data_IF_320483018179
#
_entry.id   IF_320483018179
#
_cell.length_a   1.000
_cell.length_b   1.000
_cell.length_c   1.000
_cell.angle_alpha   90.00
_cell.angle_beta   90.00
_cell.angle_gamma   90.00
#
_symmetry.space_group_name_H-M   'P 1'
#
loop_
_entity.id
_entity.type
_entity.pdbx_description
1 polymer ?
#
# COMPACT_ATOMS: atom_id res chain seq x y z
N UNK A 1 14.96 7.56 -14.38
CA UNK A 1 15.94 6.17 -14.15
C UNK A 1 14.88 5.58 -14.76
N UNK A 2 15.89 4.71 -15.76
CA UNK A 2 14.98 3.63 -16.09
C UNK A 2 14.48 2.08 -14.97
N UNK A 3 13.72 1.32 -15.28
CA UNK A 3 13.79 0.01 -13.83
C UNK A 3 15.04 -0.94 -13.98
N UNK A 4 15.47 -0.98 -14.98
CA UNK A 4 17.17 -1.36 -15.59
C UNK A 4 18.23 -0.84 -14.96
N UNK A 5 18.07 0.89 -14.01
CA UNK A 5 18.96 1.36 -13.35
C UNK A 5 18.85 1.24 -11.70
N UNK A 6 17.40 0.98 -11.78
CA UNK A 6 17.64 0.41 -10.02
C UNK A 6 17.99 -0.75 -9.51
N UNK A 7 18.83 -0.69 -8.67
CA UNK A 7 19.67 -1.43 -7.68
C UNK A 7 18.90 -2.05 -6.54
N UNK A 8 18.23 -0.86 -5.74
CA UNK A 8 17.66 -0.91 -4.79
C UNK A 8 16.13 -0.82 -5.08
N UNK A 9 15.31 -1.50 -5.02
CA UNK A 9 14.05 -1.54 -5.42
C UNK A 9 13.42 -0.78 -4.15
N UNK A 10 12.51 -0.09 -4.02
CA UNK A 10 11.40 0.14 -3.06
C UNK A 10 9.89 -0.21 -3.01
N UNK A 11 9.42 -0.91 -2.19
CA UNK A 11 8.51 -0.84 -2.19
C UNK A 11 7.85 -0.07 -1.59
N UNK A 12 6.91 0.48 -1.95
CA UNK A 12 5.97 1.83 -1.13
C UNK A 12 4.75 1.55 -0.50
N UNK A 13 4.36 1.53 0.69
CA UNK A 13 3.04 1.27 0.91
C UNK A 13 2.49 2.58 1.69
N UNK A 14 1.63 2.53 1.17
CA UNK A 14 0.33 3.79 1.76
C UNK A 14 -0.79 3.30 2.31
N UNK A 15 -1.29 3.97 3.29
CA UNK A 15 -3.01 3.94 3.19
C UNK A 15 -3.56 4.44 4.94
N UNK A 16 -4.86 4.89 5.09
CA UNK A 16 -4.56 5.50 6.51
C UNK A 16 -4.59 4.87 7.55
N UNK A 17 -4.41 4.86 8.62
CA UNK A 17 -4.39 4.87 9.56
C UNK A 17 -5.00 3.15 9.79
N UNK A 18 -4.58 2.28 10.71
CA UNK A 18 -5.56 0.85 10.70
C UNK A 18 -6.05 0.05 9.32
N UNK A 19 -5.62 1.00 8.40
CA UNK A 19 -5.94 0.07 7.03
C UNK A 19 -5.56 -1.42 7.06
N UNK A 20 -4.52 -1.71 7.77
CA UNK A 20 -3.95 -2.90 7.76
C UNK A 20 -2.51 -2.89 7.18
N UNK A 21 -1.57 -1.96 6.85
CA UNK A 21 -0.66 -1.94 6.46
C UNK A 21 0.54 -3.33 7.16
N UNK A 22 0.74 -2.77 8.07
CA UNK A 22 1.27 -3.46 9.12
C UNK A 22 0.98 -5.24 9.09
N UNK A 23 -0.09 -4.92 8.88
CA UNK A 23 -0.59 -6.78 8.76
C UNK A 23 -0.30 -7.08 7.71
N UNK A 24 -0.65 -6.73 6.46
CA UNK A 24 -0.19 -7.40 5.09
C UNK A 24 1.51 -7.19 5.06
N UNK A 25 2.42 -6.74 5.97
CA UNK A 25 3.35 -6.54 5.41
C UNK A 25 4.27 -7.40 6.33
N UNK A 26 3.53 -7.98 7.65
CA UNK A 26 3.74 -9.48 8.97
C UNK A 26 3.72 -10.39 7.83
N UNK A 27 2.55 -10.41 7.47
CA UNK A 27 2.10 -11.51 6.18
C UNK A 27 3.21 -11.64 5.33
N UNK A 28 3.66 -10.69 4.85
CA UNK A 28 4.05 -10.41 3.14
C UNK A 28 5.57 -11.03 3.39
N UNK A 29 6.11 -10.89 4.47
CA UNK A 29 7.56 -10.88 5.07
C UNK A 29 7.87 -12.47 5.57
N UNK A 30 7.00 -13.24 6.03
CA UNK A 30 7.34 -14.69 5.89
C UNK A 30 6.99 -15.78 4.71
N UNK A 31 6.60 -15.34 3.24
CA UNK A 31 6.74 -15.88 2.05
C UNK A 31 7.45 -15.95 1.70
N UNK A 32 7.59 -17.47 1.17
CA UNK A 32 9.09 -17.91 0.69
C UNK A 32 9.18 -17.44 -1.01
N UNK A 33 8.63 -16.95 -1.47
CA UNK A 33 8.67 -15.68 -2.91
C UNK A 33 9.23 -14.60 -2.60
N UNK A 34 8.85 -14.15 -1.16
CA UNK A 34 9.28 -12.88 -0.86
C UNK A 34 10.85 -12.41 -0.42
N UNK A 35 11.14 -14.20 -0.12
CA UNK A 35 12.57 -14.22 0.49
C UNK A 35 13.69 -13.75 -0.34
N UNK A 36 14.41 -13.17 -0.36
CA UNK A 36 15.85 -12.72 -0.95
C UNK A 36 16.96 -12.58 0.47
N UNK A 37 18.35 -12.78 -0.55
CA UNK A 37 19.75 -13.63 -0.02
C UNK A 37 20.26 -11.94 0.62
N UNK A 38 19.74 -11.08 -0.03
CA UNK A 38 20.21 -9.73 0.31
C UNK A 38 19.60 -9.05 1.65
N UNK A 39 19.86 -8.27 2.21
CA UNK A 39 19.70 -7.23 3.57
C UNK A 39 18.27 -6.44 3.06
N UNK A 40 17.20 -6.29 3.70
CA UNK A 40 15.93 -5.52 3.49
C UNK A 40 15.58 -4.44 5.04
N UNK A 41 16.03 -3.33 4.45
CA UNK A 41 15.47 -2.32 5.06
C UNK A 41 13.67 -1.98 5.24
N UNK A 42 13.51 -2.23 6.53
CA UNK A 42 12.01 -1.71 6.73
C UNK A 42 11.86 -0.55 7.14
N UNK A 43 11.16 0.38 6.73
CA UNK A 43 11.18 1.59 7.26
C UNK A 43 9.94 1.88 7.69
N UNK A 44 9.28 2.15 8.82
CA UNK A 44 8.02 2.49 9.60
C UNK A 44 8.08 4.21 10.07
N UNK A 45 7.17 4.01 9.37
CA UNK A 45 7.00 5.97 9.55
C UNK A 45 5.63 6.02 10.50
N UNK A 46 4.94 5.12 11.13
CA UNK A 46 4.52 5.62 12.58
C UNK A 46 4.81 4.76 13.40
N UNK A 47 4.36 5.03 14.59
CA UNK A 47 4.47 3.85 15.58
C UNK A 47 2.59 2.99 15.28
N UNK A 48 3.02 1.24 14.85
CA UNK A 48 1.78 1.30 15.04
C UNK A 48 1.64 -0.15 15.85
N UNK A 49 -0.08 -0.50 15.84
CA UNK A 49 -0.08 -1.97 16.66
C UNK A 49 0.76 -3.27 16.72
N UNK A 50 0.92 -3.46 15.54
CA UNK A 50 1.76 -4.36 15.29
C UNK A 50 2.76 -4.78 15.25
N UNK A 51 3.16 -5.35 16.46
CA UNK A 51 4.54 -5.50 16.96
C UNK A 51 5.15 -6.59 15.71
N UNK A 52 6.26 -6.19 14.88
CA UNK A 52 6.67 -7.18 14.33
C UNK A 52 7.77 -8.54 15.30
N UNK A 53 7.14 -9.78 14.65
CA UNK A 53 7.58 -11.00 15.32
C UNK A 53 9.53 -10.95 15.36
N UNK A 54 10.28 -10.39 15.94
CA UNK A 54 12.26 -10.61 15.89
C UNK A 54 12.52 -11.76 14.82
N UNK A 55 11.93 -12.69 15.19
CA UNK A 55 12.21 -14.18 14.67
C UNK A 55 12.38 -14.59 13.24
N UNK A 56 11.03 -13.87 13.18
CA UNK A 56 10.67 -13.51 11.21
C UNK A 56 11.45 -12.41 10.78
N UNK A 57 11.87 -11.60 11.62
CA UNK A 57 12.53 -10.20 11.11
C UNK A 57 14.26 -10.73 10.73
N UNK A 58 14.64 -12.00 11.79
CA UNK A 58 16.25 -12.24 11.26
C UNK A 58 16.28 -13.35 10.63
N UNK A 59 14.92 -14.20 10.27
CA UNK A 59 14.60 -14.93 9.02
C UNK A 59 14.92 -14.20 7.89
N UNK A 60 14.26 -12.96 7.61
CA UNK A 60 14.02 -12.77 6.34
C UNK A 60 15.28 -11.65 6.40
N UNK A 61 16.01 -11.20 6.85
CA UNK A 61 17.27 -10.15 6.99
C UNK A 61 16.57 -9.22 7.10
N UNK A 62 15.76 -8.79 7.88
CA UNK A 62 15.20 -7.69 7.45
C UNK A 62 15.47 -6.39 8.95
N UNK A 63 15.90 -5.56 8.28
CA UNK A 63 16.55 -4.61 9.69
C UNK A 63 15.28 -3.12 9.81
N UNK A 64 15.23 -3.08 11.19
CA UNK A 64 13.50 -2.26 10.62
C UNK A 64 14.42 -0.62 11.50
N UNK A 65 13.69 0.37 10.78
CA UNK A 65 13.71 1.92 11.35
C UNK A 65 12.26 2.62 11.60
N UNK A 66 12.73 3.01 13.09
CA UNK A 66 11.04 3.86 13.35
C UNK A 66 11.28 5.55 13.02
N UNK A 67 10.35 5.96 12.45
CA UNK A 67 10.76 7.21 12.50
C UNK A 67 9.18 7.71 12.73
N UNK A 68 8.99 9.02 13.74
CA UNK A 68 7.81 9.47 14.48
C UNK A 68 7.89 10.90 14.06
N UNK A 69 8.29 11.04 13.07
CA UNK A 69 7.56 12.30 12.05
C UNK A 69 8.36 12.50 10.58
N UNK A 70 7.75 13.37 9.86
CA UNK A 70 7.78 13.57 8.62
C UNK A 70 9.16 14.34 8.45
N UNK A 71 9.50 15.00 8.95
CA UNK A 71 11.19 16.15 9.88
C UNK A 71 12.07 14.68 9.63
N UNK A 72 11.80 13.82 10.34
CA UNK A 72 13.08 12.27 9.82
C UNK A 72 12.92 12.16 9.08
N UNK A 73 12.24 12.02 7.86
CA UNK A 73 12.09 11.45 6.72
C UNK A 73 13.12 12.30 6.19
N UNK A 74 14.00 12.33 5.64
CA UNK A 74 14.76 13.33 5.06
C UNK A 74 16.20 12.83 3.87
N UNK A 75 16.54 13.09 2.90
CA UNK A 75 17.25 12.60 1.58
C UNK A 75 18.16 12.35 2.18
N UNK A 76 19.10 12.98 3.49
CA UNK A 76 20.67 12.70 4.49
C UNK A 76 19.61 11.50 5.08
N UNK A 77 19.11 11.42 5.49
CA UNK A 77 18.91 10.01 6.36
C UNK A 77 19.08 8.93 5.83
N UNK A 78 18.06 8.58 4.45
CA UNK A 78 17.85 7.70 3.50
C UNK A 78 19.34 7.22 2.94
N UNK A 79 20.44 8.52 2.88
CA UNK A 79 21.41 7.73 2.36
C UNK A 79 22.64 7.49 3.57
N UNK A 80 22.52 7.95 4.41
CA UNK A 80 23.06 7.45 6.24
C UNK A 80 22.52 5.92 5.57
N UNK A 81 21.13 5.24 5.63
CA UNK A 81 20.83 3.96 6.16
C UNK A 81 21.25 3.20 4.58
N UNK A 82 21.33 4.02 3.15
CA UNK A 82 22.11 2.93 2.27
C UNK A 82 23.34 2.49 2.63
N UNK A 83 24.17 3.83 3.32
CA UNK A 83 25.44 3.30 3.87
C UNK A 83 25.85 2.55 4.97
N UNK A 84 24.91 2.22 5.95
CA UNK A 84 24.75 1.95 7.18
C UNK A 84 24.16 0.53 6.50
N UNK A 85 23.10 0.18 5.88
CA UNK A 85 22.81 -0.88 5.62
C UNK A 85 22.87 -1.89 4.77
N UNK A 86 23.37 -1.08 3.78
CA UNK A 86 23.48 -1.57 2.33
C UNK A 86 22.62 -2.43 1.66
N UNK A 87 21.47 -1.87 1.84
CA UNK A 87 20.31 -2.89 1.35
C UNK A 87 20.02 -3.11 0.32
N UNK A 88 19.33 -4.19 -0.27
CA UNK A 88 19.19 -4.96 -1.38
C UNK A 88 17.86 -4.44 -1.98
N UNK A 89 17.05 -4.43 -1.22
CA UNK A 89 15.41 -4.06 -1.05
C UNK A 89 15.33 -2.87 0.30
N UNK A 90 14.65 -1.75 -0.01
CA UNK A 90 13.68 -1.53 0.42
C UNK A 90 11.88 -1.29 1.18
N UNK A 91 11.51 -1.40 2.43
CA UNK A 91 10.20 -1.65 2.59
C UNK A 91 9.75 -0.22 3.14
N UNK A 92 9.00 0.76 2.84
CA UNK A 92 8.31 2.08 3.22
C UNK A 92 7.24 2.06 3.39
N UNK A 93 6.57 1.87 4.97
CA UNK A 93 5.36 2.04 5.31
C UNK A 93 5.46 3.43 5.93
N UNK A 94 4.46 4.31 4.71
CA UNK A 94 4.30 5.27 4.78
C UNK A 94 3.31 5.71 5.98
N UNK A 95 3.10 6.75 6.05
CA UNK A 95 2.09 7.25 7.55
C UNK A 95 0.94 7.85 6.55
N UNK A 96 -0.13 7.59 7.40
CA UNK A 96 -1.60 7.65 6.17
C UNK A 96 -1.77 8.98 6.35
N UNK A 97 -1.52 9.62 7.55
CA UNK A 97 -1.71 11.22 7.08
C UNK A 97 -0.84 12.20 6.54
N UNK A 98 0.74 12.21 6.18
CA UNK A 98 1.32 12.62 5.05
C UNK A 98 0.82 12.42 3.61
N UNK A 99 1.23 14.00 3.53
CA UNK A 99 1.15 13.79 1.90
C UNK A 99 2.03 12.82 1.13
N UNK A 100 1.53 11.80 0.32
CA UNK A 100 2.34 10.86 -0.67
C UNK A 100 3.45 11.88 -1.19
N UNK A 101 3.04 13.37 -2.05
CA UNK A 101 3.68 13.63 -2.63
C UNK A 101 5.62 14.55 -2.14
N UNK A 102 5.23 14.20 -0.86
CA UNK A 102 6.47 14.80 0.04
C UNK A 102 7.87 13.73 -0.37
N UNK A 103 7.08 12.14 -0.15
CA UNK A 103 8.08 11.60 -0.12
C UNK A 103 8.57 11.41 -2.14
N UNK A 104 7.24 11.12 -3.09
CA UNK A 104 7.20 11.19 -4.80
C UNK A 104 8.67 12.58 -4.99
N UNK A 105 8.62 13.27 -4.66
CA UNK A 105 9.26 14.40 -4.83
C UNK A 105 10.79 14.34 -4.12
N UNK A 106 11.05 13.82 -2.81
CA UNK A 106 11.79 13.66 -2.29
C UNK A 106 13.21 13.12 -3.54
N UNK A 107 14.77 13.30 -2.89
CA UNK A 107 16.01 12.91 -3.82
C UNK A 107 16.26 11.52 -3.01
N UNK A 108 16.05 10.68 -3.90
CA UNK A 108 16.26 8.87 -3.07
C UNK A 108 17.83 9.17 -2.76
N UNK A 109 18.25 8.00 -2.45
CA UNK A 109 19.81 7.55 -2.52
C UNK A 109 20.04 7.21 -3.71
N UNK A 110 21.29 6.98 -4.31
CA UNK A 110 21.62 6.99 -5.98
C UNK A 110 21.07 5.16 -6.05
N UNK A 111 20.56 5.12 -6.81
CA UNK A 111 20.07 3.66 -7.47
C UNK A 111 18.98 2.85 -6.89
N UNK A 112 18.36 3.74 -6.41
CA UNK A 112 17.01 3.28 -5.49
C UNK A 112 15.96 3.99 -6.03
N UNK A 113 14.90 3.38 -6.13
CA UNK A 113 13.57 3.21 -7.14
C UNK A 113 12.56 3.16 -6.29
N UNK A 114 11.47 3.66 -6.46
CA UNK A 114 10.06 2.67 -6.06
C UNK A 114 9.85 2.08 -7.36
N UNK A 115 9.73 0.57 -7.19
CA UNK A 115 9.56 -0.21 -8.06
C UNK A 115 7.82 -0.83 -8.07
N UNK A 116 7.03 -0.65 -6.43
CA UNK A 116 5.77 -0.84 -6.38
C UNK A 116 5.07 0.05 -5.37
N UNK A 117 3.81 0.85 -5.78
CA UNK A 117 3.44 1.21 -4.52
C UNK A 117 1.63 0.75 -4.53
N UNK A 118 1.56 0.60 -3.24
CA UNK A 118 0.42 -0.47 -2.81
C UNK A 118 -0.40 0.47 -2.01
N UNK A 119 -1.22 0.68 -1.96
CA UNK A 119 -2.51 0.95 -0.92
C UNK A 119 -3.55 -0.05 -0.28
N UNK A 120 -3.32 0.60 1.13
CA UNK A 120 -4.27 -0.54 1.68
C UNK A 120 -5.45 0.49 2.09
N UNK A 121 -6.38 0.04 1.57
CA UNK A 121 -8.18 0.20 2.85
C UNK A 121 -8.68 -0.66 3.23
N UNK A 122 -9.20 -0.10 4.52
CA UNK A 122 -9.83 -0.90 5.63
C UNK A 122 -11.75 -0.54 4.82
N UNK A 123 -12.12 -1.58 4.26
CA UNK A 123 -13.52 -1.41 3.22
C UNK A 123 -14.61 -1.00 4.30
N UNK A 124 -14.30 -1.33 5.85
CA UNK A 124 -15.50 -1.04 6.23
C UNK A 124 -15.41 0.70 6.81
N UNK A 125 -14.23 1.42 7.17
CA UNK A 125 -13.82 2.71 7.23
C UNK A 125 -13.96 3.65 6.11
N UNK A 126 -13.74 2.81 4.67
CA UNK A 126 -13.71 3.60 3.24
C UNK A 126 -14.55 4.64 3.34
N UNK A 127 -16.03 4.82 3.41
CA UNK A 127 -16.59 5.66 3.01
C UNK A 127 -16.57 6.71 3.85
N UNK A 128 -16.25 6.97 5.09
CA UNK A 128 -15.62 8.13 6.16
C UNK A 128 -14.36 8.68 5.71
N UNK A 129 -13.13 7.94 5.31
CA UNK A 129 -12.19 8.41 5.31
C UNK A 129 -12.55 9.55 3.73
N UNK A 130 -13.59 8.59 2.62
CA UNK A 130 -13.87 9.45 1.10
C UNK A 130 -14.66 10.47 1.50
N UNK A 131 -15.24 10.52 2.74
CA UNK A 131 -16.17 11.87 3.51
C UNK A 131 -15.50 13.36 3.78
N UNK A 132 -14.36 12.70 4.32
CA UNK A 132 -13.55 13.84 5.45
C UNK A 132 -12.39 13.87 5.14
N UNK A 133 -11.64 12.84 4.22
CA UNK A 133 -10.00 12.82 3.63
C UNK A 133 -10.01 12.69 2.02
N UNK A 134 -11.12 13.01 1.49
CA UNK A 134 -10.89 12.51 0.05
C UNK A 134 -9.42 13.17 -0.92
N UNK A 135 -9.29 13.95 -0.85
CA UNK A 135 -7.95 14.63 -1.01
C UNK A 135 -6.73 13.90 -0.61
N UNK A 136 -6.14 13.39 0.52
CA UNK A 136 -5.86 12.42 1.02
C UNK A 136 -5.48 10.65 0.08
N UNK A 137 -6.82 10.83 0.27
CA UNK A 137 -7.04 9.70 -0.53
C UNK A 137 -6.89 9.54 -1.91
N UNK A 138 -6.96 10.97 -2.66
CA UNK A 138 -7.16 10.46 -4.15
C UNK A 138 -5.21 10.82 -4.29
N UNK A 139 -4.56 11.30 -3.57
CA UNK A 139 -3.25 11.53 -3.48
C UNK A 139 -2.24 10.36 -3.47
N UNK A 140 -2.88 9.12 -2.64
CA UNK A 140 -2.52 8.11 -2.13
C UNK A 140 -2.21 6.65 -3.54
N UNK A 141 -3.50 7.18 -4.26
CA UNK A 141 -4.41 6.46 -4.97
C UNK A 141 -3.63 6.93 -6.65
N UNK A 142 -3.18 8.51 -6.65
CA UNK A 142 -3.21 8.41 -7.92
C UNK A 142 -2.01 7.63 -8.57
N UNK A 143 -0.86 7.48 -8.12
CA UNK A 143 -0.04 6.83 -8.46
C UNK A 143 0.01 5.24 -7.99
N UNK A 144 -0.64 4.78 -7.25
CA UNK A 144 -0.61 3.29 -6.87
C UNK A 144 -0.59 2.37 -8.05
N UNK A 145 0.15 1.15 -8.15
CA UNK A 145 0.05 0.13 -8.93
C UNK A 145 -1.12 -0.94 -8.37
N UNK A 146 -1.02 -0.82 -7.39
CA UNK A 146 -2.35 -1.79 -6.66
C UNK A 146 -2.84 -0.95 -5.44
N UNK A 147 -4.31 -1.22 -4.98
CA UNK A 147 -5.28 -0.78 -4.61
C UNK A 147 -5.57 -2.33 -3.67
N UNK A 148 -5.77 -2.28 -2.50
CA UNK A 148 -6.29 -3.60 -1.67
C UNK A 148 -6.93 -3.28 -0.35
N UNK A 149 -8.59 -3.46 -0.80
CA UNK A 149 -8.91 -3.61 0.29
C UNK A 149 -9.34 -4.76 0.74
N UNK A 150 -9.17 -4.83 2.11
CA UNK A 150 -9.70 -5.37 3.50
C UNK A 150 -10.81 -5.73 3.78
N UNK A 151 -11.16 -6.69 4.95
CA UNK A 151 -11.99 -6.31 5.58
C UNK A 151 -13.18 -6.22 4.80
N UNK A 152 -13.58 -6.57 3.63
CA UNK A 152 -14.71 -6.75 2.95
C UNK A 152 -15.55 -7.33 3.48
N UNK A 153 -16.80 -6.61 3.28
CA UNK A 153 -18.23 -7.94 3.62
C UNK A 153 -19.12 -8.21 2.52
N UNK A 154 -20.50 -9.23 2.29
CA UNK A 154 -20.85 -9.48 1.03
C UNK A 154 -22.25 -8.57 0.70
N UNK A 155 -22.56 -7.31 1.63
CA UNK A 155 -23.51 -6.27 1.56
C UNK A 155 -22.73 -4.82 0.84
N UNK A 156 -21.24 -4.91 1.25
CA UNK A 156 -20.48 -3.69 0.86
C UNK A 156 -20.63 -3.32 -0.44
N UNK A 157 -20.77 -1.64 -1.08
CA UNK A 157 -20.96 -1.66 -2.05
C UNK A 157 -19.56 -1.43 -2.98
N UNK A 158 -19.02 -3.00 -3.02
CA UNK A 158 -17.73 -3.11 -3.73
C UNK A 158 -17.26 -2.40 -4.79
N UNK A 159 -18.32 -2.07 -5.65
CA UNK A 159 -18.51 -1.96 -7.13
C UNK A 159 -17.92 -0.23 -7.43
N UNK A 160 -18.97 0.18 -5.95
CA UNK A 160 -18.90 2.00 -6.06
C UNK A 160 -17.18 2.31 -5.26
N UNK A 161 -16.80 1.20 -4.37
CA UNK A 161 -15.28 1.27 -4.09
C UNK A 161 -14.17 1.61 -5.23
N UNK A 162 -14.35 0.19 -6.21
CA UNK A 162 -14.18 0.26 -7.93
C UNK A 162 -13.94 1.54 -8.48
N UNK A 163 -15.19 2.23 -8.54
CA UNK A 163 -15.40 3.03 -9.30
C UNK A 163 -14.97 4.64 -8.88
N UNK A 164 -14.65 4.37 -7.30
CA UNK A 164 -13.84 5.21 -6.54
C UNK A 164 -12.21 5.52 -7.03
N UNK A 165 -11.96 4.37 -6.90
CA UNK A 165 -10.32 4.19 -7.41
C UNK A 165 -10.01 4.69 -9.06
N UNK A 166 -10.71 3.74 -9.52
CA UNK A 166 -10.82 4.17 -11.31
C UNK A 166 -10.97 5.15 -11.94
N UNK A 167 -11.44 5.95 -10.84
CA UNK A 167 -12.08 7.69 -11.51
C UNK A 167 -10.85 8.63 -11.38
N UNK A 168 -9.73 7.83 -10.36
CA UNK A 168 -8.50 8.81 -9.85
C UNK A 168 -7.26 8.22 -11.26
N UNK A 169 -7.01 6.81 -10.81
CA UNK A 169 -5.87 5.90 -11.53
C UNK A 169 -6.87 4.85 -12.40
N UNK A 170 -7.03 4.88 -13.51
CA UNK A 170 -7.43 3.97 -14.35
C UNK A 170 -6.52 2.68 -14.73
N UNK A 171 -5.18 2.36 -14.31
CA UNK A 171 -4.39 1.84 -14.22
C UNK A 171 -4.29 1.04 -13.02
N UNK A 172 -4.34 1.57 -11.76
CA UNK A 172 -4.49 0.93 -10.50
C UNK A 172 -4.85 -0.98 -10.78
N UNK A 173 -4.90 -2.16 -10.00
CA UNK A 173 -4.89 -3.11 -10.00
C UNK A 173 -5.89 -2.88 -8.77
N UNK A 174 -6.97 -3.61 -8.64
CA UNK A 174 -7.88 -3.41 -7.58
C UNK A 174 -8.31 -4.75 -6.96
N UNK A 175 -7.95 -5.08 -5.69
CA UNK A 175 -7.96 -6.42 -4.93
C UNK A 175 -8.69 -6.28 -4.06
N UNK A 176 -10.01 -7.00 -3.81
CA UNK A 176 -10.79 -7.07 -2.51
C UNK A 176 -10.37 -8.51 -1.61
N UNK A 177 -10.18 -8.08 -0.47
CA UNK A 177 -10.17 -9.22 0.28
C UNK A 177 -10.99 -9.64 1.86
N UNK A 178 -11.44 -10.30 1.69
CA UNK A 178 -12.56 -11.20 2.89
C UNK A 178 -11.66 -11.83 4.26
N UNK A 179 -12.19 -12.35 5.10
CA UNK A 179 -11.78 -12.92 5.85
C UNK A 179 -11.01 -14.39 5.32
N UNK A 180 -11.53 -14.74 4.23
CA UNK A 180 -11.60 -16.11 3.78
C UNK A 180 -9.95 -15.77 2.52
N UNK A 181 -10.21 -14.09 2.38
CA UNK A 181 -8.87 -14.29 1.49
C UNK A 181 -9.41 -13.48 -0.14
N UNK A 182 -8.99 -13.40 -1.34
CA UNK A 182 -9.72 -12.77 -2.11
C UNK A 182 -10.54 -13.04 -2.71
N UNK A 183 -11.74 -11.79 -3.12
CA UNK A 183 -12.93 -11.99 -3.80
C UNK A 183 -12.24 -12.13 -5.11
N UNK A 184 -12.47 -12.94 -5.74
CA UNK A 184 -12.07 -13.26 -7.12
C UNK A 184 -13.45 -12.65 -7.85
N UNK A 185 -14.83 -13.05 -7.59
CA UNK A 185 -16.21 -13.06 -8.30
C UNK A 185 -16.75 -11.63 -8.16
N UNK A 186 -16.07 -10.36 -8.18
CA UNK A 186 -17.01 -9.74 -7.95
C UNK A 186 -17.53 -9.43 -9.48
N UNK A 187 -16.94 -9.44 -10.74
CA UNK A 187 -17.25 -8.92 -11.72
C UNK A 187 -18.96 -9.45 -12.20
N UNK A 188 -19.24 -11.14 -11.05
CA UNK A 188 -20.45 -11.58 -11.60
C UNK A 188 -21.54 -10.61 -10.86
N UNK A 189 -20.89 -10.11 -9.52
CA UNK A 189 -22.03 -8.80 -9.19
C UNK A 189 -22.33 -7.68 -9.82
N UNK A 190 -21.22 -7.37 -10.68
CA UNK A 190 -21.31 -6.21 -11.20
C UNK A 190 -22.41 -6.09 -12.73
N UNK A 191 -22.59 -7.27 -12.99
CA UNK A 191 -23.16 -8.18 -13.90
C UNK A 191 -24.63 -8.00 -13.39
N UNK A 192 -25.15 -8.30 -12.39
CA UNK A 192 -26.34 -8.63 -11.67
C UNK A 192 -26.78 -7.22 -11.71
N UNK A 193 -26.49 -6.04 -11.01
CA UNK A 193 -26.57 -4.27 -11.03
C UNK A 193 -26.87 -4.10 -12.43
N UNK A 194 -26.29 -4.05 -13.40
CA UNK A 194 -26.67 -3.10 -14.36
C UNK A 194 -28.07 -3.87 -15.11
N UNK A 195 -28.54 -5.07 -15.41
CA UNK A 195 -29.73 -5.41 -15.69
C UNK A 195 -30.84 -4.78 -14.80
N UNK A 196 -30.90 -4.98 -13.34
CA UNK A 196 -31.71 -3.96 -12.84
C UNK A 196 -32.00 -2.32 -13.12
N UNK A 197 -31.13 -1.66 -13.90
CA UNK A 197 -30.98 -0.40 -14.03
C UNK A 197 -32.04 -0.20 -15.52
N UNK A 198 -31.92 -1.26 -16.17
CA UNK A 198 -32.69 -1.43 -17.36
C UNK A 198 -34.23 -1.62 -17.40
N UNK A 199 -35.15 -2.08 -16.44
CA UNK A 199 -36.29 -2.48 -16.24
C UNK A 199 -37.09 -1.11 -15.66
N UNK A 200 -36.25 -0.22 -15.66
CA UNK A 200 -37.43 0.83 -14.93
C UNK A 200 -37.62 1.92 -16.01
N UNK A 201 -37.19 1.52 -17.47
CA UNK A 201 -37.39 2.66 -18.59
C UNK A 201 -38.71 2.07 -19.45
N UNK A 202 -39.44 1.38 -19.11
CA UNK A 202 -40.60 0.78 -19.98
C UNK A 202 -42.12 1.35 -19.57
N UNK A 203 -42.61 2.66 -19.64
CA UNK A 203 -43.57 2.48 -19.95
C UNK A 203 -43.68 4.15 -20.05
#
# INVERSE_FOLDING_TARGET
MTEDEIRVPIYFMAGFLESGKSTFLDFTIEQEYFQIDGQTLLILCEEGEVEFDEKKLRKSRTAVEILNSLEELTPERLVAYDAFYSPERVIIEYNGMWQVSKFEEMQLPRDWGIVQHIVTVDASTFQVYMNNMKSLFVEMVRNADMVLFNRCQTDMPLASFRRSVKVVNQSAEIIFEDEEGEIEDIFACLLYTSDAADDLIGV
#
